data_IF_889711798625
#
_entry.id   IF_889711798625
#
_cell.length_a   1.000
_cell.length_b   1.000
_cell.length_c   1.000
_cell.angle_alpha   90.00
_cell.angle_beta   90.00
_cell.angle_gamma   90.00
#
_symmetry.space_group_name_H-M   'P 1'
#
loop_
_entity.id
_entity.type
_entity.pdbx_description
1 polymer ?
#
# COMPACT_ATOMS: atom_id res chain seq x y z
N UNK A 1 6.74 8.18 -10.62
CA UNK A 1 5.36 7.40 -10.95
C UNK A 1 3.90 7.16 -9.79
N UNK A 2 2.67 7.44 -9.76
CA UNK A 2 1.71 7.15 -9.65
C UNK A 2 1.09 5.65 -9.04
N UNK A 3 0.31 6.07 -7.62
CA UNK A 3 -0.01 4.83 -7.40
C UNK A 3 -1.26 3.85 -7.92
N UNK A 4 -1.48 3.00 -8.63
CA UNK A 4 -1.96 2.20 -9.07
C UNK A 4 -3.71 1.98 -8.66
N UNK A 5 -4.04 1.99 -7.09
CA UNK A 5 -4.73 1.71 -6.30
C UNK A 5 -5.41 2.64 -5.39
N UNK A 6 -4.62 4.20 -5.24
CA UNK A 6 -5.43 5.44 -5.11
C UNK A 6 -5.14 6.45 -6.04
N UNK A 7 -4.51 6.50 -6.82
CA UNK A 7 -3.39 8.00 -7.86
C UNK A 7 -2.25 8.57 -7.10
N UNK A 8 -2.56 8.37 -5.85
CA UNK A 8 -1.40 9.14 -5.10
C UNK A 8 -0.15 9.38 -5.80
N UNK A 9 0.55 10.20 -5.36
CA UNK A 9 2.10 10.23 -6.61
C UNK A 9 3.40 10.15 -5.34
N UNK A 10 2.75 10.25 -4.22
CA UNK A 10 3.78 9.67 -3.13
C UNK A 10 4.55 8.40 -2.96
N UNK A 11 5.40 7.74 -3.70
CA UNK A 11 5.99 6.38 -3.52
C UNK A 11 6.83 6.26 -3.38
N UNK A 12 7.57 5.71 -2.12
CA UNK A 12 8.69 5.28 -1.82
C UNK A 12 9.45 3.25 -1.88
N UNK A 13 10.70 3.83 -2.33
CA UNK A 13 11.17 2.31 -2.57
C UNK A 13 11.24 1.24 -0.96
N UNK A 14 10.71 0.25 -0.73
CA UNK A 14 10.33 -0.41 0.62
C UNK A 14 11.90 -1.37 0.67
N UNK A 15 12.06 -1.60 -0.36
CA UNK A 15 13.05 -3.13 -0.44
C UNK A 15 13.43 -2.95 -1.75
N UNK A 16 15.29 -3.66 -1.60
CA UNK A 16 15.54 -3.87 -3.36
C UNK A 16 15.99 -5.45 -3.01
N UNK A 17 15.59 -6.61 -4.17
CA UNK A 17 16.15 -7.68 -4.08
C UNK A 17 18.12 -7.79 -3.52
N UNK A 18 18.04 -8.43 -2.63
CA UNK A 18 19.95 -9.15 -2.55
C UNK A 18 20.43 -9.24 -4.03
N UNK A 19 19.92 -10.08 -4.79
CA UNK A 19 20.06 -10.29 -6.31
C UNK A 19 19.95 -8.69 -6.83
N UNK A 20 20.90 -8.50 -7.37
CA UNK A 20 20.85 -6.93 -7.87
C UNK A 20 19.73 -6.84 -9.35
N UNK A 21 19.40 -6.25 -9.76
CA UNK A 21 18.10 -6.17 -10.71
C UNK A 21 17.08 -7.16 -10.63
N UNK A 22 16.93 -7.70 -9.46
CA UNK A 22 16.01 -8.95 -10.29
C UNK A 22 14.31 -8.36 -9.79
N UNK A 23 14.18 -7.37 -8.69
CA UNK A 23 13.10 -7.01 -8.22
C UNK A 23 13.14 -5.21 -7.36
N UNK A 24 12.19 -4.22 -7.36
CA UNK A 24 12.20 -3.83 -6.43
C UNK A 24 10.53 -3.46 -5.58
N UNK A 25 10.58 -3.63 -4.48
CA UNK A 25 9.54 -2.87 -4.28
C UNK A 25 8.75 -1.59 -3.50
N UNK A 26 8.09 -1.11 -3.65
CA UNK A 26 7.49 0.16 -3.89
C UNK A 26 6.28 -0.24 -3.08
N UNK A 27 6.19 1.41 -1.98
CA UNK A 27 4.90 1.40 -1.43
C UNK A 27 4.46 2.71 -1.63
N UNK A 28 3.52 2.89 -1.82
CA UNK A 28 2.83 4.24 -1.87
C UNK A 28 2.58 4.84 -0.03
N UNK A 29 2.98 6.01 -0.08
CA UNK A 29 2.86 6.38 1.61
C UNK A 29 1.56 7.03 2.11
N UNK A 30 0.86 6.78 0.80
CA UNK A 30 -0.77 7.31 1.03
C UNK A 30 -1.65 6.24 1.62
N UNK A 31 -1.77 4.94 0.79
CA UNK A 31 -2.83 3.72 0.93
C UNK A 31 -1.98 2.70 1.58
N UNK A 32 -0.85 2.72 1.64
CA UNK A 32 0.79 1.38 1.85
C UNK A 32 0.01 0.37 1.36
N UNK A 33 -0.47 0.49 -0.54
CA UNK A 33 -0.50 -0.74 -1.07
C UNK A 33 1.03 -0.73 -1.45
N UNK A 34 1.10 -1.93 -1.53
CA UNK A 34 2.73 -2.47 -1.96
C UNK A 34 2.72 -3.37 -3.40
N UNK A 35 4.07 -3.08 -3.98
CA UNK A 35 4.50 -4.04 -5.63
C UNK A 35 5.61 -4.24 -6.05
N UNK A 36 6.04 -5.33 -6.67
CA UNK A 36 7.19 -5.02 -6.90
C UNK A 36 7.06 -4.40 -8.60
N UNK A 37 7.97 -4.17 -9.08
CA UNK A 37 8.42 -3.88 -10.42
C UNK A 37 8.23 -4.94 -11.79
N UNK A 38 8.27 -6.21 -10.76
CA UNK A 38 7.79 -7.45 -12.03
C UNK A 38 6.55 -7.90 -11.74
N UNK A 39 5.56 -6.87 -11.37
CA UNK A 39 3.96 -7.64 -11.10
C UNK A 39 3.56 -6.92 -12.44
N UNK A 40 2.54 -7.70 -12.87
CA UNK A 40 2.10 -7.96 -14.06
C UNK A 40 1.56 -6.05 -13.95
N UNK A 41 1.14 -5.90 -15.43
CA UNK A 41 0.70 -4.32 -15.41
C UNK A 41 -0.79 -4.27 -14.27
N UNK A 42 -1.98 -5.05 -14.32
CA UNK A 42 -3.07 -4.92 -13.44
C UNK A 42 -2.66 -4.92 -11.96
N UNK A 43 -0.92 -4.74 -11.25
CA UNK A 43 -0.50 -4.43 -9.95
C UNK A 43 0.20 -2.94 -10.18
N UNK A 44 0.67 -2.79 -10.94
CA UNK A 44 1.24 -1.83 -11.47
C UNK A 44 1.17 -0.17 -12.55
N UNK A 45 -0.01 -0.42 -12.81
CA UNK A 45 -0.30 0.37 -13.77
C UNK A 45 -1.58 0.92 -13.43
N UNK A 46 -2.04 2.23 -13.36
CA UNK A 46 -3.13 2.61 -12.79
C UNK A 46 -4.62 2.10 -14.12
N UNK A 47 -4.18 2.62 -14.83
CA UNK A 47 -5.25 2.17 -15.86
C UNK A 47 -5.34 0.98 -15.86
N UNK A 48 -4.34 -0.41 -15.90
CA UNK A 48 -5.03 -1.59 -15.70
C UNK A 48 -5.44 -1.85 -14.25
N UNK A 49 -5.34 -0.89 -13.26
CA UNK A 49 -5.63 -1.40 -11.92
C UNK A 49 -7.07 -1.60 -12.01
N UNK A 50 -7.49 -3.12 -11.55
CA UNK A 50 -8.99 -3.77 -11.44
C UNK A 50 -9.97 -2.26 -10.69
N UNK A 51 -10.32 -1.83 -11.02
CA UNK A 51 -11.90 -0.88 -10.69
C UNK A 51 -12.18 -1.11 -9.31
N UNK A 52 -12.27 -1.90 -9.44
CA UNK A 52 -13.18 -2.88 -8.17
C UNK A 52 -11.89 -2.61 -6.55
N UNK A 53 -11.00 -2.88 -7.13
CA UNK A 53 -9.50 -2.60 -5.85
C UNK A 53 -9.38 -1.51 -5.48
N UNK A 54 -10.15 -0.19 -6.28
CA UNK A 54 -8.91 1.22 -6.39
C UNK A 54 -9.93 1.47 -5.25
N UNK A 55 -9.16 2.89 -4.53
CA UNK A 55 -9.66 3.86 -3.30
C UNK A 55 -9.43 4.45 -3.85
N UNK A 56 -10.50 5.88 -3.14
CA UNK A 56 -10.81 6.93 -3.21
C UNK A 56 -10.49 7.18 -1.73
N UNK A 57 -9.83 8.62 -1.44
CA UNK A 57 -10.02 9.00 -0.18
C UNK A 57 -10.81 8.95 1.09
N UNK A 58 -11.86 9.04 0.42
CA UNK A 58 -12.92 8.49 1.40
C UNK A 58 -13.21 7.05 1.78
N UNK A 59 -12.80 6.16 1.22
CA UNK A 59 -12.69 4.40 1.57
C UNK A 59 -11.48 4.70 2.44
N UNK A 60 -10.53 5.19 2.12
CA UNK A 60 -9.05 5.56 3.66
C UNK A 60 -9.73 6.08 4.90
N UNK A 61 -10.27 7.32 4.80
CA UNK A 61 -11.07 7.76 5.77
C UNK A 61 -11.87 7.40 6.75
N UNK A 62 -13.07 6.53 5.96
CA UNK A 62 -13.96 5.29 6.37
C UNK A 62 -13.39 3.89 6.84
N UNK A 63 -12.10 3.64 6.08
CA UNK A 63 -11.89 1.91 6.92
C UNK A 63 -11.97 1.53 7.70
N UNK A 64 -12.78 0.39 7.52
CA UNK A 64 -13.27 -0.10 9.17
C UNK A 64 -11.88 -0.75 10.00
N UNK A 65 -12.03 -0.05 11.53
CA UNK A 65 -11.01 -0.67 12.04
C UNK A 65 -10.84 -2.63 12.13
N UNK A 66 -10.39 -3.36 11.95
CA UNK A 66 -10.86 -4.55 12.10
C UNK A 66 -9.61 -5.51 11.93
N UNK A 67 -9.29 -6.08 13.48
CA UNK A 67 -10.11 -6.07 14.60
C UNK A 67 -9.72 -4.57 15.26
N UNK A 68 -10.47 -3.98 16.15
CA UNK A 68 -10.88 -2.97 17.40
C UNK A 68 -9.48 -3.18 18.03
N UNK A 69 -8.56 -2.00 17.87
CA UNK A 69 -7.45 -1.76 18.68
C UNK A 69 -7.70 -2.57 20.08
N UNK A 70 -7.32 -3.70 20.90
CA UNK A 70 -7.45 -3.16 22.32
C UNK A 70 -7.18 -2.29 23.17
N UNK A 71 -7.90 -1.48 24.03
CA UNK A 71 -7.22 -0.56 25.08
C UNK A 71 -5.95 -0.85 25.38
N UNK A 72 -5.08 0.33 25.59
CA UNK A 72 -4.10 0.11 25.94
C UNK A 72 -4.09 -0.33 27.97
N UNK A 73 -2.94 -1.15 27.93
CA UNK A 73 -2.83 -1.44 29.05
C UNK A 73 -2.66 -0.42 29.90
N UNK A 74 -2.78 -0.59 31.57
CA UNK A 74 -2.65 0.48 32.25
C UNK A 74 -0.87 0.47 32.60
N UNK A 75 -0.13 1.32 32.50
CA UNK A 75 1.74 1.33 33.22
C UNK A 75 1.76 -0.13 34.01
N UNK A 76 1.14 0.37 35.16
CA UNK A 76 1.82 -1.30 35.80
C UNK A 76 1.30 -2.30 35.64
N UNK A 77 0.91 -2.47 33.98
CA UNK A 77 0.81 -3.76 33.34
C UNK A 77 1.08 -3.85 32.23
N UNK A 78 2.24 -3.16 32.10
CA UNK A 78 2.99 -3.06 30.28
C UNK A 78 4.17 -4.28 30.51
#
# INVERSE_FOLDING_TARGET
MICPRCADEKIEVMAKSPVKGVWTVYQCQHCLYTWRDTEPLRRTSREHYPEAFRMTQKDIDEAPQVPHVPPLLPEDKR
#
